data_IF_833677640382
#
_entry.id   IF_833677640382
#
_cell.length_a   1.000
_cell.length_b   1.000
_cell.length_c   1.000
_cell.angle_alpha   90.00
_cell.angle_beta   90.00
_cell.angle_gamma   90.00
#
_symmetry.space_group_name_H-M   'P 1'
#
loop_
_entity.id
_entity.type
_entity.pdbx_description
1 polymer ?
#
# COMPACT_ATOMS: atom_id res chain seq x y z
N UNK A 1 51.52 15.72 43.87
CA UNK A 1 50.45 17.06 43.29
C UNK A 1 50.23 16.38 41.47
N UNK A 2 48.53 15.41 41.76
CA UNK A 2 48.28 15.13 39.99
C UNK A 2 47.20 15.21 39.98
N UNK A 3 46.35 16.36 40.64
CA UNK A 3 44.99 16.43 40.62
C UNK A 3 44.51 17.73 39.58
N UNK A 4 45.35 18.54 38.68
CA UNK A 4 45.26 19.28 38.16
C UNK A 4 44.88 18.96 36.72
N UNK A 5 45.69 17.82 36.34
CA UNK A 5 45.93 17.85 35.08
C UNK A 5 44.22 17.02 34.40
N UNK A 6 43.75 15.95 34.69
CA UNK A 6 42.60 15.52 34.61
C UNK A 6 41.43 16.09 34.27
N UNK A 7 41.38 17.13 35.59
CA UNK A 7 40.02 18.33 34.78
C UNK A 7 39.88 19.33 33.98
N UNK A 8 41.27 20.00 33.14
CA UNK A 8 41.23 20.39 32.14
C UNK A 8 41.10 19.34 31.23
N UNK A 9 41.29 18.40 30.86
CA UNK A 9 40.65 17.09 30.34
C UNK A 9 39.20 17.19 29.67
N UNK A 10 38.47 16.68 31.10
CA UNK A 10 37.20 16.83 31.10
C UNK A 10 36.51 17.58 31.03
N UNK A 11 36.79 19.26 31.32
CA UNK A 11 36.15 20.60 30.84
C UNK A 11 35.94 21.06 29.58
N UNK A 12 37.31 20.87 28.80
CA UNK A 12 37.47 20.58 27.02
C UNK A 12 36.68 19.74 26.49
N UNK A 13 36.49 18.39 26.77
CA UNK A 13 35.63 17.67 26.37
C UNK A 13 34.14 17.87 26.66
N UNK A 14 34.01 18.64 27.79
CA UNK A 14 32.14 19.12 28.10
C UNK A 14 31.91 20.16 27.17
N UNK A 15 33.04 21.05 26.79
CA UNK A 15 32.92 22.24 26.16
C UNK A 15 32.73 21.79 24.99
N UNK A 16 33.46 21.24 23.87
CA UNK A 16 33.57 20.35 22.80
C UNK A 16 31.59 19.88 22.42
N UNK A 17 31.51 19.24 23.51
CA UNK A 17 30.11 18.52 23.02
C UNK A 17 28.83 19.70 23.29
N UNK A 18 29.24 20.71 24.36
CA UNK A 18 27.90 22.05 24.41
C UNK A 18 27.98 22.63 23.61
N UNK A 19 29.13 23.08 22.46
CA UNK A 19 29.59 23.54 21.39
C UNK A 19 29.06 23.09 20.08
N UNK A 20 29.29 21.92 20.17
CA UNK A 20 28.52 20.94 19.25
C UNK A 20 27.00 20.78 19.18
N UNK A 21 26.29 20.46 20.63
CA UNK A 21 25.34 20.74 20.72
C UNK A 21 24.43 21.74 20.66
N UNK A 22 25.09 23.35 20.84
CA UNK A 22 24.74 24.45 20.69
C UNK A 22 24.14 24.76 18.63
N UNK A 23 25.68 24.44 18.25
CA UNK A 23 25.17 24.79 16.52
C UNK A 23 24.12 23.92 16.41
N UNK A 24 24.16 22.60 16.94
CA UNK A 24 22.96 21.28 15.98
C UNK A 24 21.73 22.40 16.56
N UNK A 25 21.36 22.89 17.94
CA UNK A 25 20.38 23.34 18.06
C UNK A 25 19.79 24.36 17.31
N UNK A 26 20.94 25.47 17.36
CA UNK A 26 20.78 26.60 15.94
C UNK A 26 20.09 26.36 14.71
N UNK A 27 21.14 24.99 14.24
CA UNK A 27 20.79 24.64 12.94
C UNK A 27 18.89 24.16 13.08
N UNK A 28 18.85 23.58 13.93
CA UNK A 28 17.24 23.11 14.26
C UNK A 28 16.48 24.03 14.12
N UNK A 29 16.88 24.86 14.91
CA UNK A 29 15.85 26.37 14.97
C UNK A 29 15.83 26.91 13.61
N UNK A 30 16.83 27.00 13.03
CA UNK A 30 17.04 27.56 11.74
C UNK A 30 15.84 27.21 10.83
N UNK A 31 16.33 25.65 10.74
CA UNK A 31 15.36 24.78 10.32
C UNK A 31 13.85 24.84 10.18
N UNK A 32 13.42 24.58 10.95
CA UNK A 32 12.00 24.76 12.05
C UNK A 32 11.43 25.56 11.60
N UNK A 33 12.56 27.21 11.71
CA UNK A 33 11.92 28.45 11.09
C UNK A 33 11.60 28.33 9.45
N UNK A 34 12.70 27.47 9.02
CA UNK A 34 12.11 27.14 7.35
C UNK A 34 10.75 26.75 7.46
N UNK A 35 10.19 25.58 7.75
CA UNK A 35 9.58 24.41 7.43
C UNK A 35 8.42 25.30 8.34
N UNK A 36 8.09 26.24 9.37
CA UNK A 36 7.25 27.00 9.93
C UNK A 36 6.80 27.75 8.32
N UNK A 37 7.88 28.50 7.66
CA UNK A 37 7.56 29.75 6.59
C UNK A 37 7.30 28.81 5.40
N UNK A 38 7.05 27.82 5.34
CA UNK A 38 6.70 26.71 3.78
C UNK A 38 5.15 26.68 4.47
N UNK A 39 4.85 26.04 5.72
CA UNK A 39 3.98 25.81 6.38
C UNK A 39 2.95 26.75 6.13
N UNK A 40 3.28 28.06 6.19
CA UNK A 40 2.51 29.44 6.07
C UNK A 40 2.39 29.32 4.85
N UNK A 41 3.00 29.53 3.55
CA UNK A 41 3.11 30.09 2.58
C UNK A 41 2.58 28.92 2.06
N UNK A 42 2.30 27.99 1.81
CA UNK A 42 1.90 26.73 1.18
C UNK A 42 1.59 25.71 2.21
N UNK A 43 0.18 25.92 2.53
CA UNK A 43 -0.08 25.07 3.58
C UNK A 43 -0.48 23.27 3.27
N UNK A 44 -0.96 23.31 2.09
CA UNK A 44 -1.44 22.37 1.34
C UNK A 44 -0.26 21.39 1.19
N UNK A 45 0.25 22.02 0.43
CA UNK A 45 1.76 21.28 -0.13
C UNK A 45 2.80 20.86 1.20
N UNK A 46 3.14 21.66 2.16
CA UNK A 46 4.21 21.03 2.72
C UNK A 46 3.53 20.36 4.15
N UNK A 47 2.52 20.65 4.65
CA UNK A 47 1.31 19.01 4.88
C UNK A 47 0.84 17.86 4.13
N UNK A 48 1.17 17.94 3.26
CA UNK A 48 0.85 16.86 1.93
C UNK A 48 2.47 15.64 2.54
N UNK A 49 3.40 16.87 2.20
CA UNK A 49 4.67 16.19 1.93
C UNK A 49 5.12 15.71 3.44
N UNK A 50 4.58 16.55 4.16
CA UNK A 50 5.08 15.94 5.44
C UNK A 50 4.59 14.50 6.18
N UNK A 51 2.97 14.82 5.62
CA UNK A 51 2.39 13.57 5.86
C UNK A 51 2.71 12.64 5.17
N UNK A 52 3.03 12.72 4.04
CA UNK A 52 3.31 11.56 3.03
C UNK A 52 4.89 10.87 3.89
N UNK A 53 5.64 11.73 4.19
CA UNK A 53 6.97 11.10 4.82
C UNK A 53 6.57 10.70 6.12
N UNK A 54 5.87 10.78 7.32
CA UNK A 54 5.39 10.51 8.35
C UNK A 54 4.53 9.31 8.52
N UNK A 55 3.81 9.10 7.55
CA UNK A 55 3.04 7.86 7.36
C UNK A 55 3.69 6.66 6.18
N UNK A 56 4.71 6.75 5.87
CA UNK A 56 5.74 5.95 4.80
C UNK A 56 6.74 5.67 6.06
N UNK A 57 7.29 6.66 6.92
CA UNK A 57 8.17 5.84 7.79
C UNK A 57 7.59 5.23 9.07
N UNK A 58 6.58 5.46 9.28
CA UNK A 58 5.65 5.28 10.33
C UNK A 58 5.39 3.20 10.27
N UNK A 59 4.87 2.96 8.13
CA UNK A 59 4.50 1.83 8.07
C UNK A 59 6.40 1.37 7.39
N UNK A 60 7.74 1.62 7.63
CA UNK A 60 8.66 1.78 7.07
C UNK A 60 8.96 0.65 8.95
N UNK A 61 8.60 1.55 9.78
CA UNK A 61 9.05 1.22 10.93
C UNK A 61 8.33 0.07 11.87
N UNK A 62 6.86 -0.27 10.92
CA UNK A 62 5.86 -1.27 11.11
C UNK A 62 6.68 -2.90 11.19
N UNK A 63 6.93 -2.63 9.48
CA UNK A 63 7.87 -3.71 8.86
C UNK A 63 8.70 -3.88 9.64
N UNK A 64 9.38 -3.37 9.88
CA UNK A 64 10.78 -3.91 10.55
C UNK A 64 10.24 -4.81 12.05
N UNK A 65 9.39 -4.21 12.70
CA UNK A 65 9.16 -4.58 13.81
C UNK A 65 8.35 -6.09 13.86
N UNK A 66 7.44 -6.04 12.73
CA UNK A 66 7.02 -7.43 12.23
C UNK A 66 7.89 -8.37 11.80
N UNK A 67 9.09 -7.68 11.31
CA UNK A 67 9.78 -9.15 11.19
C UNK A 67 11.01 -9.23 11.70
N UNK A 68 10.73 -8.88 12.86
CA UNK A 68 12.14 -8.68 14.13
C UNK A 68 10.94 -10.27 15.02
N UNK A 69 9.60 -9.73 14.80
CA UNK A 69 8.46 -10.64 15.40
C UNK A 69 8.58 -12.26 15.01
N UNK A 70 8.47 -11.80 13.47
CA UNK A 70 8.23 -12.86 13.13
C UNK A 70 9.79 -14.08 12.86
N UNK A 71 11.21 -13.45 13.41
CA UNK A 71 12.52 -14.04 13.43
C UNK A 71 12.57 -14.77 14.89
N UNK A 72 11.66 -13.70 15.61
CA UNK A 72 11.95 -14.36 17.29
C UNK A 72 11.05 -15.97 17.51
N UNK A 73 9.51 -15.62 17.05
CA UNK A 73 8.53 -16.52 17.09
C UNK A 73 9.38 -18.20 16.46
N UNK A 74 10.24 -17.94 15.21
CA UNK A 74 10.72 -19.33 14.81
C UNK A 74 11.60 -19.82 15.58
N UNK A 75 12.78 -18.63 16.63
CA UNK A 75 13.51 -19.32 17.20
C UNK A 75 12.93 -20.33 18.51
N UNK A 76 12.03 -19.72 18.67
CA UNK A 76 11.25 -20.61 19.82
C UNK A 76 10.73 -21.58 19.35
N UNK A 77 10.15 -21.90 18.07
CA UNK A 77 9.17 -22.71 17.84
C UNK A 77 10.79 -23.67 17.65
N UNK A 78 11.42 -23.76 16.85
CA UNK A 78 12.43 -24.40 16.41
C UNK A 78 13.79 -25.01 18.39
N UNK A 79 13.47 -24.10 19.15
CA UNK A 79 13.64 -24.56 20.34
C UNK A 79 13.21 -25.91 21.12
N UNK A 80 11.56 -25.42 20.77
CA UNK A 80 10.55 -26.39 21.50
C UNK A 80 10.56 -28.04 20.74
N UNK A 81 10.92 -27.80 19.85
CA UNK A 81 11.12 -28.90 18.33
C UNK A 81 12.18 -29.57 19.25
N UNK A 82 13.43 -29.20 18.63
CA UNK A 82 14.23 -29.38 19.63
C UNK A 82 14.94 -30.58 20.95
N UNK A 83 13.50 -29.70 22.05
CA UNK A 83 13.70 -30.44 23.49
C UNK A 83 12.96 -31.82 23.25
N UNK A 84 12.01 -32.11 21.95
CA UNK A 84 11.17 -33.13 21.86
C UNK A 84 11.80 -33.84 20.75
N UNK A 85 12.88 -34.03 20.12
CA UNK A 85 13.73 -35.23 19.30
C UNK A 85 14.80 -35.90 20.04
N UNK A 86 15.24 -35.75 21.06
CA UNK A 86 16.50 -36.57 22.15
C UNK A 86 16.71 -38.29 21.80
N UNK A 87 15.79 -38.56 20.96
CA UNK A 87 16.11 -39.91 20.33
C UNK A 87 16.01 -40.21 19.07
N UNK A 88 16.97 -39.41 17.69
CA UNK A 88 17.49 -40.54 16.88
C UNK A 88 17.82 -39.54 15.84
N UNK A 89 19.13 -39.88 15.89
CA UNK A 89 20.75 -39.43 14.90
C UNK A 89 20.45 -39.23 13.46
N UNK A 90 20.92 -37.94 13.25
CA UNK A 90 22.11 -37.49 12.67
C UNK A 90 22.34 -37.74 11.22
N UNK A 91 21.79 -36.78 10.24
CA UNK A 91 22.52 -36.48 8.77
C UNK A 91 21.93 -34.71 7.99
N UNK A 92 22.37 -33.95 8.53
CA UNK A 92 22.34 -32.86 7.89
C UNK A 92 23.14 -32.00 7.87
N UNK A 93 24.53 -31.34 7.02
CA UNK A 93 25.10 -30.34 7.15
C UNK A 93 23.63 -29.42 7.37
N UNK A 94 24.43 -28.34 8.33
CA UNK A 94 23.29 -27.46 8.71
C UNK A 94 23.28 -25.97 7.55
N UNK A 95 22.26 -25.97 7.05
CA UNK A 95 21.90 -24.79 6.33
C UNK A 95 22.10 -23.68 7.11
N UNK A 96 22.99 -22.99 7.85
CA UNK A 96 23.29 -21.77 8.32
C UNK A 96 21.81 -21.38 8.11
N UNK A 97 21.17 -21.01 8.90
CA UNK A 97 19.92 -19.98 8.64
C UNK A 97 20.22 -18.55 8.21
N UNK A 98 20.21 -18.52 7.26
CA UNK A 98 20.43 -16.89 6.70
C UNK A 98 18.80 -16.09 7.04
N UNK A 99 19.19 -14.86 7.97
CA UNK A 99 18.21 -14.20 8.36
C UNK A 99 17.47 -14.23 6.83
N UNK A 100 15.84 -14.81 6.83
CA UNK A 100 14.69 -14.28 5.61
C UNK A 100 15.27 -12.37 5.17
N UNK A 101 15.73 -12.36 4.41
CA UNK A 101 16.17 -11.41 4.07
C UNK A 101 14.70 -10.02 4.23
N UNK A 102 14.95 -8.67 4.81
CA UNK A 102 13.84 -7.74 5.46
C UNK A 102 13.10 -7.33 3.43
N UNK A 103 12.07 -7.99 3.59
CA UNK A 103 11.11 -7.84 2.26
C UNK A 103 10.12 -6.57 2.52
N UNK A 104 10.44 -5.40 2.19
CA UNK A 104 9.39 -4.37 2.09
C UNK A 104 8.39 -4.38 1.50
N UNK A 105 7.36 -4.31 1.79
CA UNK A 105 6.31 -3.96 1.01
C UNK A 105 5.74 -2.39 0.70
N UNK A 106 6.35 -2.45 -0.36
CA UNK A 106 6.24 -1.19 -1.19
C UNK A 106 4.83 -0.08 -1.44
N UNK A 107 3.96 -1.73 -1.57
CA UNK A 107 2.46 -1.40 -1.95
C UNK A 107 1.91 -0.86 -0.85
N UNK A 108 1.97 -1.73 0.35
CA UNK A 108 1.01 -1.08 1.54
C UNK A 108 1.92 -0.02 2.29
N UNK A 109 3.30 0.91 2.24
CA UNK A 109 3.79 1.73 2.06
C UNK A 109 3.43 2.90 1.75
N UNK A 110 3.01 2.87 0.28
CA UNK A 110 2.67 3.81 -1.03
C UNK A 110 1.16 4.18 -0.49
N UNK A 111 0.41 3.34 -0.14
CA UNK A 111 -1.13 3.46 0.65
C UNK A 111 -1.30 4.17 1.60
N UNK A 112 -0.23 4.12 2.63
CA UNK A 112 0.02 5.08 3.51
C UNK A 112 0.24 6.09 3.83
N UNK A 113 1.18 6.46 2.29
CA UNK A 113 1.76 7.60 2.42
C UNK A 113 0.76 8.47 1.66
N UNK A 114 -0.22 7.63 0.19
CA UNK A 114 -1.49 8.38 0.08
C UNK A 114 -2.70 8.69 1.00
N UNK A 115 -2.76 7.69 1.47
CA UNK A 115 -3.78 8.68 2.81
C UNK A 115 -3.33 9.67 3.60
N UNK A 116 -2.04 9.23 4.06
CA UNK A 116 -1.62 11.04 4.99
C UNK A 116 -1.45 12.06 3.91
N UNK A 117 -0.90 11.74 2.71
CA UNK A 117 -1.31 13.47 1.97
C UNK A 117 -2.66 13.67 1.38
N UNK A 118 -3.06 12.63 0.94
CA UNK A 118 -4.60 13.33 0.12
C UNK A 118 -6.10 13.06 0.98
N UNK A 119 -5.49 12.60 2.11
CA UNK A 119 -7.15 12.63 3.09
C UNK A 119 -6.51 12.90 4.21
N UNK A 120 -5.79 12.33 5.10
CA UNK A 120 -5.09 12.58 6.86
C UNK A 120 -4.86 14.66 6.44
N UNK A 121 -3.82 14.41 5.50
CA UNK A 121 -3.36 16.19 5.83
C UNK A 121 -4.41 17.88 5.11
N UNK A 122 -5.36 17.32 4.22
CA UNK A 122 -6.01 18.13 4.04
C UNK A 122 -7.18 17.74 5.20
N UNK A 123 -7.52 17.16 5.27
CA UNK A 123 -8.39 16.99 6.51
C UNK A 123 -8.51 17.69 7.75
N UNK A 124 -7.13 17.22 8.43
CA UNK A 124 -6.57 18.03 9.55
C UNK A 124 -6.52 19.20 9.36
N UNK A 125 -5.74 20.36 8.13
CA UNK A 125 -5.83 22.14 7.75
C UNK A 125 -6.94 22.43 8.27
N UNK A 126 -7.99 21.40 7.18
CA UNK A 126 -9.76 22.35 7.72
C UNK A 126 -10.28 22.23 8.78
N UNK A 127 -9.68 21.17 9.65
CA UNK A 127 -10.47 21.02 11.16
C UNK A 127 -9.43 21.95 11.86
N UNK A 128 -8.44 21.92 12.04
CA UNK A 128 -7.22 23.33 13.11
C UNK A 128 -7.84 24.09 12.45
N UNK A 129 -8.06 25.11 10.93
CA UNK A 129 -8.51 25.98 10.72
C UNK A 129 -9.98 26.43 11.50
N UNK A 130 -10.85 25.21 11.53
CA UNK A 130 -12.13 25.69 11.87
C UNK A 130 -12.43 25.73 13.61
N UNK A 131 -11.41 25.02 14.01
CA UNK A 131 -11.07 25.03 15.45
C UNK A 131 -10.55 26.11 15.80
N UNK A 132 -9.83 26.88 15.01
CA UNK A 132 -8.82 28.49 15.55
C UNK A 132 -10.07 29.51 15.50
N UNK A 133 -10.75 29.20 14.27
CA UNK A 133 -11.72 30.62 14.27
C UNK A 133 -13.10 30.30 15.11
N UNK A 134 -13.14 29.04 15.57
CA UNK A 134 -14.60 28.92 17.03
C UNK A 134 -13.80 29.72 18.08
N UNK A 135 -12.61 28.42 18.23
CA UNK A 135 -11.70 29.37 19.56
C UNK A 135 -11.47 30.50 19.66
N UNK A 136 -12.50 31.66 19.41
CA UNK A 136 -12.30 33.35 19.76
C UNK A 136 -11.23 32.88 21.35
N UNK A 137 -10.25 33.29 21.74
CA UNK A 137 -9.23 32.98 22.91
C UNK A 137 -10.14 33.66 24.05
N UNK A 138 -10.84 33.50 25.00
CA UNK A 138 -10.17 33.97 26.22
C UNK A 138 -8.62 33.78 26.53
N UNK A 139 -8.12 34.74 26.79
CA UNK A 139 -6.84 35.39 26.96
C UNK A 139 -6.25 34.24 28.33
N UNK A 140 -6.85 34.20 29.30
CA UNK A 140 -6.82 34.23 30.76
C UNK A 140 -6.36 32.83 31.30
N UNK A 141 -7.19 31.34 30.58
CA UNK A 141 -6.59 29.91 31.04
C UNK A 141 -5.77 28.90 29.66
N UNK A 142 -4.83 29.09 29.80
CA UNK A 142 -4.24 28.16 28.28
C UNK A 142 -4.09 26.77 28.74
N UNK A 143 -4.66 26.24 29.61
CA UNK A 143 -5.08 25.02 30.39
C UNK A 143 -6.19 24.54 29.44
N UNK A 144 -7.31 25.37 29.93
CA UNK A 144 -9.09 25.40 29.51
C UNK A 144 -8.71 25.22 27.83
N UNK A 145 -8.10 26.08 27.48
CA UNK A 145 -8.29 25.97 26.30
C UNK A 145 -7.78 24.74 25.72
N UNK A 146 -6.36 24.60 25.99
CA UNK A 146 -5.69 22.68 25.38
C UNK A 146 -6.74 22.18 25.74
N UNK A 147 -6.80 21.26 26.98
CA UNK A 147 -8.47 20.80 27.26
C UNK A 147 -9.23 20.64 26.38
N UNK A 148 -10.03 21.87 25.80
CA UNK A 148 -10.91 21.99 25.13
C UNK A 148 -10.47 21.43 23.36
N UNK A 149 -9.35 21.65 23.05
CA UNK A 149 -9.02 21.35 21.68
C UNK A 149 -8.80 19.66 22.13
N UNK A 150 -8.13 19.22 22.85
CA UNK A 150 -8.09 17.86 22.75
C UNK A 150 -9.38 17.25 22.70
N UNK A 151 -10.68 17.56 23.82
CA UNK A 151 -11.52 17.21 24.02
C UNK A 151 -11.81 17.17 22.39
N UNK A 152 -11.94 17.94 21.97
CA UNK A 152 -12.38 18.10 20.62
C UNK A 152 -11.89 17.42 19.27
N UNK A 153 -10.74 17.27 19.41
CA UNK A 153 -10.18 16.48 19.01
C UNK A 153 -10.34 14.90 18.91
N UNK A 154 -10.71 14.28 20.12
CA UNK A 154 -10.83 13.07 20.73
C UNK A 154 -12.61 12.39 20.32
N UNK A 155 -13.33 13.58 20.70
CA UNK A 155 -14.66 13.20 20.39
C UNK A 155 -15.31 13.47 18.72
N UNK A 156 -14.48 14.49 17.95
CA UNK A 156 -15.29 14.93 17.00
C UNK A 156 -14.31 13.97 15.97
N UNK A 157 -13.08 15.04 15.97
CA UNK A 157 -12.07 14.49 14.66
C UNK A 157 -11.63 12.88 14.83
N UNK A 158 -11.06 12.55 15.73
CA UNK A 158 -10.36 10.64 15.92
C UNK A 158 -11.41 9.98 15.33
N UNK A 159 -13.19 9.87 15.48
CA UNK A 159 -13.97 9.32 15.21
C UNK A 159 -13.93 9.21 13.90
N UNK A 160 -14.02 10.45 13.46
CA UNK A 160 -14.22 10.32 11.73
C UNK A 160 -13.05 10.16 11.25
N UNK A 161 -11.69 10.80 11.70
CA UNK A 161 -10.66 10.08 10.84
C UNK A 161 -10.36 8.40 10.83
N UNK A 162 -10.19 8.11 11.64
CA UNK A 162 -10.28 6.41 12.01
C UNK A 162 -11.63 5.78 11.18
N UNK A 163 -12.51 6.16 11.14
CA UNK A 163 -13.59 5.43 10.00
C UNK A 163 -13.15 5.79 8.76
N UNK A 164 -12.51 6.57 8.39
CA UNK A 164 -12.11 7.43 6.98
C UNK A 164 -10.90 6.56 6.53
N UNK A 165 -9.67 6.22 7.96
CA UNK A 165 -8.54 5.20 7.92
C UNK A 165 -8.58 3.94 7.19
N UNK A 166 -9.54 3.61 8.16
CA UNK A 166 -10.29 1.97 7.65
C UNK A 166 -10.59 1.65 6.58
N UNK A 167 -11.56 2.86 6.36
CA UNK A 167 -12.52 2.43 5.11
C UNK A 167 -11.68 2.85 3.89
N UNK A 168 -10.55 3.95 3.88
CA UNK A 168 -10.06 4.26 2.29
C UNK A 168 -8.44 2.88 2.36
N UNK A 169 -8.26 2.64 3.14
CA UNK A 169 -7.08 2.31 3.17
C UNK A 169 -7.62 0.33 2.80
N UNK A 170 -8.62 -0.06 3.16
CA UNK A 170 -9.23 -1.35 3.00
C UNK A 170 -10.26 -1.21 1.21
N UNK A 171 -10.52 0.17 0.44
CA UNK A 171 -10.84 0.38 -0.50
C UNK A 171 -9.81 0.38 -1.71
N UNK A 172 -8.19 1.19 -1.08
CA UNK A 172 -7.27 0.92 -2.00
C UNK A 172 -6.90 -0.03 -2.09
N UNK A 173 -6.32 -1.46 -1.00
CA UNK A 173 -6.27 -2.20 -0.93
C UNK A 173 -6.71 -3.60 -1.96
N UNK A 174 -8.46 -3.30 -2.02
CA UNK A 174 -8.64 -4.09 -2.80
C UNK A 174 -8.88 -3.67 -4.23
N UNK A 175 -8.88 -2.51 -4.40
CA UNK A 175 -8.54 -1.71 -5.46
C UNK A 175 -7.29 -2.02 -7.05
N UNK A 176 -6.41 -2.33 -5.51
CA UNK A 176 -4.83 -2.54 -5.78
C UNK A 176 -5.24 -4.05 -6.50
N UNK A 177 -6.08 -5.13 -5.41
CA UNK A 177 -5.83 -6.12 -5.69
C UNK A 177 -6.29 -6.66 -7.24
N UNK A 178 -7.50 -6.23 -7.44
CA UNK A 178 -7.76 -5.93 -8.89
C UNK A 178 -7.28 -5.71 -9.90
N UNK A 179 -6.72 -4.78 -9.98
CA UNK A 179 -5.53 -4.36 -10.39
C UNK A 179 -4.60 -4.81 -11.36
N UNK A 180 -3.92 -5.48 -10.00
CA UNK A 180 -2.60 -6.07 -10.33
C UNK A 180 -3.02 -8.21 -10.85
N UNK A 181 -4.04 -8.04 -10.02
CA UNK A 181 -4.38 -9.72 -10.58
C UNK A 181 -4.89 -9.81 -11.83
N UNK A 182 -5.45 -8.71 -12.24
CA UNK A 182 -6.02 -8.27 -14.27
C UNK A 182 -4.92 -8.44 -14.61
N UNK A 183 -3.73 -7.73 -14.42
CA UNK A 183 -2.42 -7.63 -14.97
C UNK A 183 -2.11 -9.05 -14.80
N UNK A 184 -2.21 -10.02 -13.76
CA UNK A 184 -1.34 -11.21 -13.94
C UNK A 184 -1.67 -12.04 -14.93
N UNK A 185 -3.33 -12.01 -14.49
CA UNK A 185 -4.25 -13.04 -15.46
C UNK A 185 -3.45 -13.06 -16.88
N UNK A 186 -3.96 -11.44 -16.99
CA UNK A 186 -3.83 -10.98 -18.39
C UNK A 186 -1.98 -11.42 -19.34
N UNK A 187 -1.37 -11.06 -18.60
CA UNK A 187 0.19 -12.08 -19.24
C UNK A 187 0.30 -13.24 -18.82
N UNK A 188 -0.39 -13.73 -17.81
CA UNK A 188 -0.52 -15.45 -18.13
C UNK A 188 -1.21 -15.97 -19.20
N UNK A 189 -2.21 -15.23 -19.40
CA UNK A 189 -2.86 -15.29 -21.06
C UNK A 189 -1.88 -15.32 -22.10
N UNK A 190 -1.42 -14.29 -22.22
CA UNK A 190 -0.76 -14.07 -23.41
C UNK A 190 0.28 -14.75 -23.57
N UNK A 191 1.06 -15.34 -22.83
CA UNK A 191 2.43 -16.50 -22.52
C UNK A 191 1.71 -17.37 -23.26
N UNK A 192 0.15 -18.13 -22.33
CA UNK A 192 0.38 -19.37 -23.06
C UNK A 192 -0.20 -19.33 -24.62
N UNK A 193 -0.55 -18.17 -25.20
CA UNK A 193 -1.57 -17.54 -26.56
C UNK A 193 0.13 -17.63 -27.41
N UNK A 194 1.44 -17.47 -27.21
CA UNK A 194 2.28 -17.54 -27.46
C UNK A 194 3.18 -18.70 -27.84
N UNK A 195 2.68 -19.48 -26.77
CA UNK A 195 3.44 -21.14 -26.42
C UNK A 195 2.61 -21.88 -27.27
N UNK A 196 1.05 -21.30 -27.66
CA UNK A 196 -0.06 -22.31 -28.45
C UNK A 196 0.54 -22.24 -29.98
N UNK A 197 0.85 -20.96 -30.34
CA UNK A 197 1.76 -20.76 -31.73
C UNK A 197 3.07 -21.09 -31.89
N UNK A 198 3.41 -21.51 -30.86
CA UNK A 198 4.90 -22.06 -31.10
C UNK A 198 4.81 -23.85 -31.47
N UNK A 199 3.91 -23.98 -31.04
CA UNK A 199 3.42 -25.61 -31.57
C UNK A 199 2.56 -26.18 -32.60
N UNK A 200 2.94 -24.83 -33.47
CA UNK A 200 2.32 -24.87 -35.22
C UNK A 200 3.04 -25.01 -36.43
N UNK A 201 4.16 -25.73 -35.85
CA UNK A 201 5.08 -26.20 -37.23
C UNK A 201 5.27 -27.56 -38.16
N UNK A 202 4.29 -27.76 -38.72
CA UNK A 202 4.44 -28.87 -39.20
C UNK A 202 6.09 -29.16 -39.81
N UNK A 203 6.65 -30.53 -39.51
CA UNK A 203 7.59 -31.41 -40.28
C UNK A 203 7.58 -31.40 -41.68
N UNK A 204 7.88 -30.80 -42.13
CA UNK A 204 8.39 -31.15 -44.08
C UNK A 204 9.56 -32.46 -43.96
N UNK A 205 9.05 -33.10 -44.29
CA UNK A 205 10.12 -34.53 -44.44
C UNK A 205 9.98 -34.52 -45.88
N UNK A 206 11.61 -34.10 -46.54
CA UNK A 206 11.31 -34.13 -48.15
C UNK A 206 10.77 -35.64 -49.13
N UNK A 207 10.37 -35.19 -50.21
CA UNK A 207 10.74 -35.98 -51.14
C UNK A 207 9.86 -35.09 -52.61
N UNK A 208 10.83 -34.85 -53.66
CA UNK A 208 11.10 -34.67 -54.88
C UNK A 208 10.69 -35.43 -55.67
N UNK A 209 10.09 -36.06 -56.57
CA UNK A 209 10.19 -35.38 -57.47
C UNK A 209 9.21 -34.81 -58.85
N UNK A 210 9.31 -33.43 -59.55
CA UNK A 210 9.95 -33.45 -61.15
C UNK A 210 8.85 -32.73 -61.84
N UNK A 211 9.19 -31.62 -62.39
CA UNK A 211 9.08 -31.83 -64.21
C UNK A 211 7.93 -30.81 -64.67
N UNK A 212 8.45 -29.95 -65.08
CA UNK A 212 8.07 -28.97 -66.63
C UNK A 212 6.19 -28.50 -66.29
N UNK A 213 6.60 -26.65 -65.94
CA UNK A 213 6.41 -25.65 -67.29
C UNK A 213 4.98 -26.12 -67.64
N UNK A 214 4.68 -24.70 -67.92
CA UNK A 214 4.91 -23.48 -68.73
C UNK A 214 3.40 -22.65 -68.81
N UNK A 215 3.57 -21.11 -69.16
CA UNK A 215 2.93 -20.86 -70.23
C UNK A 215 1.03 -21.04 -70.06
N UNK A 216 0.81 -19.13 -69.75
CA UNK A 216 0.37 -18.16 -70.27
C UNK A 216 -1.21 -18.46 -71.03
N UNK A 217 -1.88 -16.98 -70.91
CA UNK A 217 -2.72 -16.66 -72.29
C UNK A 217 -3.97 -17.13 -72.03
N UNK A 218 -5.25 -16.33 -72.27
CA UNK A 218 -5.48 -15.26 -72.43
C UNK A 218 -7.03 -14.97 -72.75
N UNK A 219 -7.84 -14.26 -72.36
CA UNK A 219 -9.33 -13.97 -73.38
C UNK A 219 -10.51 -14.87 -73.34
N UNK A 220 -11.46 -13.96 -73.52
CA UNK A 220 -12.60 -14.08 -74.16
C UNK A 220 -13.62 -15.46 -74.09
N UNK A 221 -15.07 -15.94 -74.57
CA UNK A 221 -15.95 -14.29 -74.37
C UNK A 221 -17.14 -15.03 -73.99
N UNK A 222 -18.33 -14.85 -74.08
CA UNK A 222 -19.93 -15.08 -74.14
C UNK A 222 -20.13 -16.24 -73.71
N UNK A 223 -21.13 -16.66 -72.72
CA UNK A 223 -22.38 -16.61 -73.48
C UNK A 223 -23.85 -16.74 -72.32
N UNK A 224 -24.48 -15.89 -72.10
CA UNK A 224 -25.89 -16.30 -71.20
C UNK A 224 -27.03 -17.11 -71.72
N UNK A 225 -26.61 -18.53 -70.87
CA UNK A 225 -27.95 -19.29 -70.55
C UNK A 225 -28.20 -19.46 -69.78
N UNK A 226 -30.19 -19.33 -69.75
CA UNK A 226 -31.10 -19.29 -68.09
C UNK A 226 -30.84 -20.64 -68.06
N UNK A 227 -31.76 -20.63 -66.91
CA UNK A 227 -31.18 -21.15 -65.25
C UNK A 227 -31.67 -22.64 -64.98
N UNK A 228 -31.04 -23.73 -64.60
CA UNK A 228 -31.49 -24.75 -63.79
C UNK A 228 -30.60 -25.36 -62.84
N UNK A 229 -31.19 -25.33 -61.68
CA UNK A 229 -30.74 -25.94 -60.12
C UNK A 229 -29.59 -25.21 -59.58
N UNK A 230 -30.26 -23.64 -58.72
CA UNK A 230 -29.83 -22.92 -57.87
C UNK A 230 -30.09 -24.18 -56.70
N UNK A 231 -28.88 -24.35 -55.92
CA UNK A 231 -29.05 -25.67 -55.01
C UNK A 231 -29.93 -24.98 -53.84
N UNK A 232 -30.58 -26.31 -53.38
CA UNK A 232 -31.08 -26.23 -51.84
C UNK A 232 -30.67 -26.48 -51.11
N UNK A 233 -29.32 -26.71 -51.28
CA UNK A 233 -28.16 -26.94 -50.13
C UNK A 233 -27.35 -25.99 -49.71
N UNK A 234 -27.36 -24.78 -50.67
CA UNK A 234 -26.98 -23.52 -50.73
C UNK A 234 -27.62 -22.40 -48.96
N UNK A 235 -28.89 -22.56 -49.23
CA UNK A 235 -29.94 -21.99 -48.35
C UNK A 235 -29.74 -22.67 -46.85
N UNK A 236 -29.34 -24.14 -46.98
CA UNK A 236 -29.53 -25.46 -45.63
C UNK A 236 -28.27 -24.95 -45.02
N UNK A 237 -26.85 -24.74 -45.71
CA UNK A 237 -25.27 -24.13 -45.22
C UNK A 237 -25.61 -22.83 -44.64
N UNK A 238 -26.03 -21.65 -45.16
CA UNK A 238 -26.10 -20.60 -44.57
C UNK A 238 -26.65 -20.20 -43.26
N UNK A 239 -27.80 -21.26 -42.67
CA UNK A 239 -28.54 -21.53 -41.58
C UNK A 239 -27.79 -22.12 -40.54
N UNK A 240 -27.16 -23.18 -41.03
CA UNK A 240 -26.06 -24.10 -40.30
C UNK A 240 -25.41 -23.33 -39.90
N UNK A 241 -24.41 -22.42 -40.41
CA UNK A 241 -23.38 -21.44 -40.38
C UNK A 241 -23.84 -20.33 -39.26
N UNK A 242 -24.97 -19.65 -39.77
CA UNK A 242 -25.42 -18.68 -38.24
C UNK A 242 -26.23 -19.43 -37.13
N UNK A 243 -26.28 -20.56 -37.21
CA UNK A 243 -26.97 -20.85 -36.27
C UNK A 243 -25.71 -21.88 -34.81
N UNK A 244 -24.33 -22.03 -35.70
CA UNK A 244 -23.17 -21.74 -35.09
C UNK A 244 -22.34 -21.15 -34.57
N UNK A 245 -22.76 -19.37 -35.21
CA UNK A 245 -22.05 -18.58 -35.17
C UNK A 245 -22.75 -17.94 -33.85
N UNK A 246 -24.24 -18.25 -34.14
CA UNK A 246 -25.44 -17.36 -32.58
C UNK A 246 -25.32 -18.45 -31.17
N UNK A 247 -24.90 -19.82 -31.46
CA UNK A 247 -24.42 -20.67 -29.97
C UNK A 247 -22.67 -20.11 -29.75
N UNK A 248 -22.16 -19.74 -30.83
CA UNK A 248 -20.40 -19.40 -29.92
C UNK A 248 -20.84 -18.18 -29.33
N UNK A 249 -21.49 -17.46 -30.24
CA UNK A 249 -22.32 -16.07 -29.45
C UNK A 249 -22.37 -16.14 -27.90
N UNK A 250 -23.63 -16.98 -27.99
CA UNK A 250 -24.31 -17.27 -26.67
C UNK A 250 -23.68 -17.56 -25.59
N UNK A 251 -22.26 -18.95 -26.00
CA UNK A 251 -20.98 -19.81 -25.19
C UNK A 251 -20.39 -18.40 -24.69
N UNK A 252 -20.43 -16.67 -25.33
CA UNK A 252 -19.27 -15.90 -25.44
C UNK A 252 -20.21 -15.40 -24.47
N UNK A 253 -21.37 -14.58 -24.53
CA UNK A 253 -22.16 -14.06 -23.72
C UNK A 253 -22.39 -14.60 -22.54
N UNK A 254 -22.52 -16.45 -21.91
CA UNK A 254 -22.73 -17.19 -20.87
C UNK A 254 -21.26 -16.99 -20.14
N UNK A 255 -20.25 -17.02 -20.98
CA UNK A 255 -19.14 -17.13 -20.73
C UNK A 255 -18.42 -15.92 -19.49
N UNK A 256 -18.96 -14.51 -20.26
CA UNK A 256 -18.59 -13.31 -20.26
C UNK A 256 -19.38 -13.38 -18.58
N UNK A 257 -20.90 -14.03 -18.84
CA UNK A 257 -21.25 -13.67 -17.48
C UNK A 257 -21.48 -14.54 -16.53
N UNK A 258 -20.30 -15.59 -16.46
CA UNK A 258 -19.55 -16.37 -15.29
C UNK A 258 -18.85 -16.23 -14.89
N UNK A 259 -17.80 -15.20 -15.88
CA UNK A 259 -16.70 -14.09 -15.45
C UNK A 259 -17.29 -13.22 -14.50
N UNK A 260 -18.49 -12.59 -15.02
CA UNK A 260 -18.73 -11.45 -14.15
C UNK A 260 -19.70 -11.76 -12.59
N UNK A 261 -20.08 -13.18 -12.74
CA UNK A 261 -20.51 -13.57 -11.32
C UNK A 261 -19.77 -14.60 -10.59
N UNK A 262 -18.41 -15.19 -11.37
CA UNK A 262 -17.24 -15.07 -10.30
C UNK A 262 -16.45 -13.55 -9.37
N UNK A 263 -16.46 -12.55 -10.41
CA UNK A 263 -16.11 -11.19 -9.62
C UNK A 263 -16.80 -11.26 -8.24
N UNK A 264 -18.06 -11.66 -7.97
CA UNK A 264 -18.88 -11.04 -7.15
C UNK A 264 -18.30 -12.49 -5.68
N UNK A 265 -17.48 -13.33 -5.63
CA UNK A 265 -16.97 -14.36 -4.89
C UNK A 265 -16.21 -13.26 -3.56
N UNK A 266 -15.33 -12.21 -4.21
CA UNK A 266 -14.52 -11.25 -3.24
C UNK A 266 -15.51 -10.84 -2.20
N UNK A 267 -14.95 -10.88 -1.00
CA UNK A 267 -16.50 -10.24 -0.19
C UNK A 267 -16.44 -9.05 -0.42
N UNK A 268 -17.75 -8.07 -0.65
CA UNK A 268 -18.31 -7.40 -1.44
C UNK A 268 -17.51 -6.56 -0.46
N UNK A 269 -16.99 -5.09 -0.89
CA UNK A 269 -16.41 -4.09 -0.51
C UNK A 269 -16.49 -3.36 0.95
N UNK A 270 -17.96 -3.21 0.88
CA UNK A 270 -18.68 -2.58 2.06
C UNK A 270 -18.62 -3.75 3.33
N UNK A 271 -18.75 -4.49 3.19
CA UNK A 271 -18.87 -6.27 4.22
C UNK A 271 -17.28 -6.08 4.52
N UNK A 272 -16.00 -6.09 3.91
CA UNK A 272 -15.44 -6.19 4.34
C UNK A 272 -14.69 -4.77 4.94
N UNK A 273 -15.21 -3.79 4.58
CA UNK A 273 -15.07 -2.66 5.43
C UNK A 273 -15.37 -2.75 6.91
N UNK A 274 -16.37 -2.98 6.32
CA UNK A 274 -17.95 -3.08 8.08
C UNK A 274 -16.90 -4.08 9.10
N UNK A 275 -16.72 -5.29 8.42
CA UNK A 275 -16.34 -6.20 9.42
C UNK A 275 -14.99 -5.70 9.62
N UNK A 276 -13.94 -5.20 9.26
CA UNK A 276 -12.61 -4.47 9.78
C UNK A 276 -12.37 -3.29 10.69
N UNK A 277 -13.69 -2.32 10.31
CA UNK A 277 -14.48 -1.29 11.37
C UNK A 277 -14.74 -2.13 12.71
N UNK A 278 -15.75 -3.09 13.04
CA UNK A 278 -16.26 -3.30 13.94
C UNK A 278 -14.85 -4.15 14.51
N UNK A 279 -13.85 -4.86 14.10
CA UNK A 279 -12.95 -5.54 14.92
C UNK A 279 -11.78 -4.68 15.66
N UNK A 280 -11.26 -3.66 14.50
CA UNK A 280 -10.09 -2.92 14.81
C UNK A 280 -10.50 -1.06 15.36
N UNK A 281 -11.78 -1.13 14.72
CA UNK A 281 -11.74 0.39 15.27
C UNK A 281 -12.17 0.60 16.63
N UNK A 282 -12.87 -0.02 17.64
CA UNK A 282 -12.78 0.18 18.91
C UNK A 282 -11.74 0.29 20.12
N UNK A 283 -10.39 -0.66 19.38
CA UNK A 283 -9.56 -1.09 20.01
C UNK A 283 -8.57 0.13 19.60
N UNK A 284 -8.38 0.40 18.23
CA UNK A 284 -7.48 1.64 17.60
C UNK A 284 -8.06 2.94 18.42
N UNK A 285 -9.18 3.06 18.84
CA UNK A 285 -9.84 4.45 19.30
C UNK A 285 -9.48 4.40 20.56
N UNK A 286 -9.69 3.29 21.15
CA UNK A 286 -9.09 3.67 22.92
C UNK A 286 -7.94 3.22 23.05
N UNK A 287 -6.90 3.25 22.52
CA UNK A 287 -5.49 3.53 22.12
C UNK A 287 -5.15 4.68 22.23
N UNK A 288 -5.71 5.44 21.00
CA UNK A 288 -5.82 6.49 20.74
C UNK A 288 -6.48 8.04 21.78
N UNK A 289 -7.68 6.97 22.35
CA UNK A 289 -7.95 8.07 23.57
C UNK A 289 -7.26 7.83 24.94
N UNK A 290 -5.86 6.87 25.32
CA UNK A 290 -5.00 7.07 26.04
C UNK A 290 -3.63 7.40 25.97
N UNK A 291 -3.37 7.44 24.43
CA UNK A 291 -2.40 8.15 24.26
C UNK A 291 -1.82 9.38 23.92
N UNK A 292 -3.35 9.92 23.31
CA UNK A 292 -2.72 11.42 22.67
C UNK A 292 -3.14 12.00 23.74
N UNK A 293 -4.22 12.60 24.71
CA UNK A 293 -4.36 13.66 25.27
C UNK A 293 -3.09 13.79 26.38
N UNK A 294 -2.43 12.79 26.98
CA UNK A 294 -1.15 12.86 27.93
C UNK A 294 -0.19 13.59 26.97
N UNK A 295 0.11 13.07 25.81
CA UNK A 295 0.99 13.04 24.77
C UNK A 295 0.97 14.84 24.45
N UNK A 296 -0.82 15.34 24.20
CA UNK A 296 -0.69 16.80 23.77
C UNK A 296 -0.27 17.17 25.32
N UNK A 297 -0.92 17.29 26.35
CA UNK A 297 -0.45 17.94 28.11
C UNK A 297 1.15 17.92 28.07
N UNK A 298 1.69 17.15 28.14
CA UNK A 298 3.32 16.94 27.52
C UNK A 298 3.79 18.13 26.76
N UNK A 299 3.47 17.69 25.44
CA UNK A 299 3.66 19.03 24.22
C UNK A 299 3.68 20.47 24.59
N UNK A 300 2.33 20.93 25.50
CA UNK A 300 2.10 21.99 25.89
C UNK A 300 2.86 22.62 27.11
N UNK A 301 2.93 21.89 28.11
CA UNK A 301 3.53 21.88 29.68
C UNK A 301 5.15 22.09 29.43
N UNK A 302 5.98 20.80 29.08
CA UNK A 302 6.96 20.38 28.82
C UNK A 302 8.10 21.07 27.54
N UNK A 303 7.13 21.15 26.92
CA UNK A 303 8.51 21.42 25.07
C UNK A 303 8.08 23.04 24.44
N UNK A 304 8.91 23.50 24.46
CA UNK A 304 8.99 24.78 24.24
C UNK A 304 8.11 24.65 22.77
N UNK A 305 8.10 26.57 22.44
CA UNK A 305 7.09 26.16 21.29
C UNK A 305 7.47 25.80 19.92
N UNK A 306 9.31 26.17 20.02
CA UNK A 306 9.89 26.59 19.00
C UNK A 306 10.00 24.77 18.48
N UNK A 307 10.08 23.88 19.33
CA UNK A 307 10.09 22.21 19.22
C UNK A 307 8.51 21.68 19.14
N UNK A 308 7.48 21.62 19.12
CA UNK A 308 6.77 20.89 19.66
C UNK A 308 6.08 20.46 18.42
N UNK A 309 6.35 21.48 17.28
CA UNK A 309 6.01 20.48 16.05
C UNK A 309 7.21 19.00 15.63
N UNK A 310 8.22 19.40 16.10
CA UNK A 310 9.25 18.16 16.21
C UNK A 310 9.05 17.05 16.81
N UNK A 311 8.14 17.31 18.10
CA UNK A 311 8.25 16.36 19.29
C UNK A 311 6.73 16.03 18.68
N UNK A 312 5.81 16.45 18.30
CA UNK A 312 4.58 15.95 17.65
C UNK A 312 5.08 14.74 16.39
N UNK A 313 5.39 15.27 15.54
CA UNK A 313 6.21 14.66 14.64
C UNK A 313 6.47 13.44 14.99
N UNK A 314 7.37 13.37 15.79
CA UNK A 314 8.27 12.05 16.11
C UNK A 314 7.49 11.27 16.73
N UNK A 315 5.94 11.38 17.88
CA UNK A 315 5.17 10.59 18.36
C UNK A 315 4.43 10.34 16.91
N UNK A 316 3.87 10.55 16.17
CA UNK A 316 3.31 10.43 14.51
C UNK A 316 4.08 9.28 14.10
N UNK A 317 5.13 9.13 13.99
CA UNK A 317 5.86 7.96 13.75
C UNK A 317 5.73 6.61 14.12
N UNK A 318 5.32 6.33 15.67
CA UNK A 318 4.78 5.76 16.41
C UNK A 318 3.61 5.56 16.44
N UNK A 319 2.33 6.19 16.77
CA UNK A 319 0.87 5.93 16.00
C UNK A 319 1.20 5.57 14.66
N UNK A 320 1.78 6.14 13.27
CA UNK A 320 1.46 5.50 11.97
C UNK A 320 1.93 3.77 12.15
N UNK A 321 3.37 3.60 13.14
CA UNK A 321 3.67 2.41 12.40
C UNK A 321 2.76 1.19 13.23
N UNK A 322 1.93 1.30 14.58
CA UNK A 322 0.68 1.27 15.06
C UNK A 322 -0.78 1.14 14.52
N UNK A 323 -0.76 2.69 13.54
CA UNK A 323 -2.15 2.68 13.03
C UNK A 323 -1.82 1.06 11.71
N UNK A 324 -0.22 1.10 11.02
CA UNK A 324 -0.19 0.51 10.09
C UNK A 324 -0.46 -0.96 10.43
N UNK A 325 0.25 -1.49 11.58
CA UNK A 325 -0.22 -2.85 12.41
C UNK A 325 -1.49 -3.06 12.61
N UNK A 326 -2.34 -2.37 13.05
CA UNK A 326 -3.72 -2.72 12.94
C UNK A 326 -4.36 -2.72 11.86
N UNK A 327 -4.32 -2.05 10.66
CA UNK A 327 -4.69 -1.89 9.62
C UNK A 327 -4.11 -3.91 8.57
N UNK A 328 -2.91 -4.38 8.90
CA UNK A 328 -2.87 -5.49 8.31
C UNK A 328 -2.74 -6.51 8.97
N UNK A 329 -3.01 -6.50 10.80
CA UNK A 329 -3.46 -7.39 11.66
C UNK A 329 -4.67 -8.43 10.82
N UNK A 330 -4.28 -9.35 10.57
CA UNK A 330 -5.14 -10.39 10.18
C UNK A 330 -6.03 -11.08 10.79
#
# INVERSE_FOLDING_TARGET
MPSRFRFRHFSRFTASHASKFLRISQFLKHYLAKYNYCLERYPFLTQGISAAFLFGSGDYMCQCIEHHQQQSSSEHHQQQQSSSEHHQQQSSLGNEGTPNPLFIDLERMFRMMLYGSLVFAPSAHLWYKYLDKRMIISKHNKFKQISKKVFMDEFVFTPVILIAFFSCMTSMEHFYEQLFDKNKSNSTNHKNENNKNEWSSPSTVDHTPSIISSRSSSSSSSEWSSPSTLDSNIWKRGEEDQFTTIQNIDEIIHNDRRTLSHESSTPDLPHKIMSKLKKDYFHTFLVDMIVWPPLQYFNFFLVPSAYRVLYINFCCIFWNAFLSMQQHKH
#
